data_IF_355543506969
#
_entry.id   IF_355543506969
#
_cell.length_a   1.000
_cell.length_b   1.000
_cell.length_c   1.000
_cell.angle_alpha   90.00
_cell.angle_beta   90.00
_cell.angle_gamma   90.00
#
_symmetry.space_group_name_H-M   'P 1'
#
loop_
_entity.id
_entity.type
_entity.pdbx_description
1 polymer ?
#
# COMPACT_ATOMS: atom_id res chain seq x y z
N UNK A 1 -13.88 -9.44 3.49
CA UNK A 1 -13.40 -10.57 2.74
C UNK A 1 -11.91 -10.75 2.60
N UNK A 2 -11.70 -12.21 2.98
CA UNK A 2 -10.55 -13.12 2.77
C UNK A 2 -9.19 -13.08 1.77
N UNK A 3 -8.15 -12.70 2.00
CA UNK A 3 -7.45 -12.06 1.41
C UNK A 3 -6.96 -13.36 0.16
N UNK A 4 -6.64 -14.53 0.72
CA UNK A 4 -6.79 -15.65 0.15
C UNK A 4 -7.94 -15.95 -1.21
N UNK A 5 -9.26 -15.65 -0.71
CA UNK A 5 -10.09 -15.71 -2.23
C UNK A 5 -9.88 -14.38 -3.21
N UNK A 6 -9.59 -13.38 -2.55
CA UNK A 6 -9.10 -12.61 -3.86
C UNK A 6 -8.02 -13.04 -4.36
N UNK A 7 -7.05 -13.49 -3.91
CA UNK A 7 -5.79 -13.82 -4.78
C UNK A 7 -6.57 -14.52 -6.01
N UNK A 8 -7.32 -15.78 -5.38
CA UNK A 8 -7.79 -16.92 -6.05
C UNK A 8 -8.38 -16.42 -7.49
N UNK A 9 -9.19 -14.95 -6.92
CA UNK A 9 -10.00 -14.08 -8.21
C UNK A 9 -9.27 -13.40 -8.90
N UNK A 10 -7.92 -13.22 -8.46
CA UNK A 10 -7.32 -12.28 -9.39
C UNK A 10 -6.54 -13.39 -10.33
N UNK A 11 -6.09 -14.55 -9.90
CA UNK A 11 -5.45 -15.53 -10.55
C UNK A 11 -6.59 -15.78 -11.83
N UNK A 12 -8.03 -16.28 -11.58
CA UNK A 12 -8.59 -16.28 -12.49
C UNK A 12 -9.74 -15.61 -13.84
N UNK A 13 -9.16 -14.48 -13.04
CA UNK A 13 -9.49 -13.54 -13.68
C UNK A 13 -7.91 -12.35 -14.76
N UNK A 14 -6.96 -12.51 -13.95
CA UNK A 14 -6.31 -11.70 -14.73
C UNK A 14 -5.58 -12.67 -16.43
N UNK A 15 -5.95 -12.16 -17.29
CA UNK A 15 -6.38 -13.20 -18.82
C UNK A 15 -4.42 -12.56 -19.21
N UNK A 16 -3.53 -11.47 -18.21
CA UNK A 16 -2.19 -11.28 -19.26
C UNK A 16 -1.44 -12.02 -18.58
N UNK A 17 -1.41 -12.19 -17.25
CA UNK A 17 -0.36 -13.10 -16.30
C UNK A 17 1.29 -12.39 -16.86
N UNK A 18 1.26 -11.21 -16.61
CA UNK A 18 2.82 -10.77 -17.43
C UNK A 18 3.10 -9.55 -16.04
N UNK A 19 4.03 -9.65 -15.20
CA UNK A 19 4.62 -8.40 -14.71
C UNK A 19 4.11 -6.94 -14.92
N UNK A 20 4.43 -7.19 -16.51
CA UNK A 20 4.87 -5.81 -17.31
C UNK A 20 3.68 -5.14 -17.21
N UNK A 21 2.95 -5.82 -17.74
CA UNK A 21 1.09 -5.14 -17.64
C UNK A 21 0.77 -4.79 -16.46
N UNK A 22 1.12 -5.81 -15.26
CA UNK A 22 0.95 -5.53 -14.17
C UNK A 22 0.91 -4.44 -13.19
N UNK A 23 2.90 -4.03 -13.31
CA UNK A 23 3.17 -2.49 -13.59
C UNK A 23 3.03 -1.63 -14.44
N UNK A 24 2.60 -1.52 -15.31
CA UNK A 24 1.65 -0.41 -16.46
C UNK A 24 0.59 -0.07 -15.47
N UNK A 25 0.00 -1.01 -15.28
CA UNK A 25 -1.05 -1.15 -14.83
C UNK A 25 -1.24 -0.15 -13.29
N UNK A 26 -0.47 -0.86 -12.12
CA UNK A 26 -0.15 0.20 -10.98
C UNK A 26 -0.21 1.28 -11.56
N UNK A 27 0.90 1.82 -12.00
CA UNK A 27 0.84 3.26 -12.77
C UNK A 27 0.16 3.83 -13.29
N UNK A 28 -0.48 3.39 -14.49
CA UNK A 28 -1.95 4.03 -14.74
C UNK A 28 -2.80 4.15 -13.68
N UNK A 29 -3.41 3.33 -13.32
CA UNK A 29 -4.34 3.58 -11.43
C UNK A 29 -3.90 4.65 -10.67
N UNK A 30 -3.02 4.49 -10.22
CA UNK A 30 -1.85 5.72 -9.27
C UNK A 30 -2.64 7.05 -10.16
N UNK A 31 -2.11 7.17 -11.72
CA UNK A 31 -2.66 8.37 -11.95
C UNK A 31 -4.35 8.68 -12.47
N UNK A 32 -4.93 7.49 -12.42
CA UNK A 32 -6.78 8.16 -12.23
C UNK A 32 -6.72 8.35 -11.04
N UNK A 33 -6.69 8.10 -10.03
CA UNK A 33 -6.81 8.34 -8.22
C UNK A 33 -5.76 10.02 -8.47
N UNK A 34 -4.82 10.00 -8.52
CA UNK A 34 -5.09 11.44 -8.37
C UNK A 34 -5.18 12.72 -9.59
N UNK A 35 -5.82 12.24 -10.73
CA UNK A 35 -6.65 12.89 -11.75
C UNK A 35 -8.25 12.77 -10.93
N UNK A 36 -8.73 11.99 -10.17
CA UNK A 36 -9.43 12.33 -9.05
C UNK A 36 -9.56 12.94 -8.16
N UNK A 37 -8.44 13.04 -6.96
CA UNK A 37 -8.04 14.02 -6.07
C UNK A 37 -8.28 15.64 -6.59
N UNK A 38 -7.58 15.69 -8.52
CA UNK A 38 -7.13 17.28 -8.49
C UNK A 38 -8.76 17.33 -9.21
N UNK A 39 -9.79 16.78 -9.83
CA UNK A 39 -10.68 17.17 -10.01
C UNK A 39 -11.50 17.53 -8.66
N UNK A 40 -11.21 16.73 -7.71
CA UNK A 40 -11.83 17.24 -6.73
C UNK A 40 -11.59 18.77 -5.30
N UNK A 41 -10.24 18.77 -5.87
CA UNK A 41 -9.14 20.39 -5.89
C UNK A 41 -9.92 21.40 -6.97
N UNK A 42 -10.33 20.91 -8.00
CA UNK A 42 -10.60 21.79 -8.91
C UNK A 42 -12.10 22.35 -8.73
N UNK A 43 -12.78 21.20 -7.82
CA UNK A 43 -14.62 21.46 -7.84
C UNK A 43 -14.87 22.74 -6.58
N UNK A 44 -13.81 22.89 -5.68
CA UNK A 44 -13.25 23.12 -4.53
C UNK A 44 -14.30 22.17 -3.31
N UNK A 45 -14.31 20.93 -3.34
CA UNK A 45 -15.20 19.92 -2.84
C UNK A 45 -14.12 19.45 -1.59
N UNK A 46 -14.01 20.02 -0.86
CA UNK A 46 -13.05 20.59 0.64
C UNK A 46 -13.41 18.94 1.45
N UNK A 47 -15.16 18.24 1.62
CA UNK A 47 -15.32 17.21 2.31
C UNK A 47 -14.44 16.50 2.21
N UNK A 48 -13.29 15.89 2.29
CA UNK A 48 -12.66 14.71 2.05
C UNK A 48 -12.81 13.23 2.96
N UNK A 49 -13.91 13.53 3.92
CA UNK A 49 -14.56 12.67 4.90
C UNK A 49 -15.15 11.52 4.07
N UNK A 50 -15.83 12.79 3.11
CA UNK A 50 -17.17 12.16 1.83
C UNK A 50 -16.54 10.92 0.75
N UNK A 51 -16.55 10.04 0.43
CA UNK A 51 -15.80 9.05 -0.44
C UNK A 51 -16.41 9.95 -2.10
N UNK A 52 -15.79 10.02 -2.74
CA UNK A 52 -16.19 10.55 -4.28
C UNK A 52 -16.07 9.02 -4.85
N UNK A 53 -17.47 8.54 -5.95
CA UNK A 53 -17.16 7.33 -6.67
C UNK A 53 -15.98 7.00 -7.16
N UNK A 54 -15.34 7.90 -7.89
CA UNK A 54 -14.21 7.65 -8.61
C UNK A 54 -12.82 7.36 -7.85
N UNK A 55 -12.70 8.25 -6.60
CA UNK A 55 -11.96 7.69 -5.43
C UNK A 55 -11.84 6.46 -4.83
N UNK A 56 -13.66 6.12 -5.01
CA UNK A 56 -13.45 4.51 -4.36
C UNK A 56 -13.04 3.52 -5.21
N UNK A 57 -13.41 3.85 -6.89
CA UNK A 57 -13.08 2.57 -7.51
C UNK A 57 -11.37 2.20 -7.73
N UNK A 58 -10.73 3.04 -8.03
CA UNK A 58 -9.59 3.10 -8.69
C UNK A 58 -8.30 2.26 -7.19
N UNK A 59 -8.39 2.79 -5.62
CA UNK A 59 -7.85 1.93 -4.94
C UNK A 59 -8.34 0.15 -5.14
N UNK A 60 -9.14 -0.19 -5.51
CA UNK A 60 -9.98 -1.51 -6.02
C UNK A 60 -9.22 -1.78 -7.34
N UNK A 61 -8.97 -1.01 -8.31
CA UNK A 61 -8.11 -1.23 -9.30
C UNK A 61 -6.97 -1.57 -9.01
N UNK A 62 -5.99 -0.65 -8.26
CA UNK A 62 -4.88 -0.62 -7.93
C UNK A 62 -3.84 -1.94 -6.95
N UNK A 63 -5.33 -2.42 -6.43
CA UNK A 63 -5.04 -3.70 -5.44
C UNK A 63 -5.03 -4.65 -6.50
N UNK A 64 -6.08 -4.86 -7.39
CA UNK A 64 -6.09 -5.44 -8.02
C UNK A 64 -4.33 -6.09 -9.24
N UNK A 65 -4.17 -5.01 -9.70
CA UNK A 65 -2.46 -5.04 -10.10
C UNK A 65 -1.55 -5.33 -9.68
N UNK A 66 -1.58 -4.68 -7.74
CA UNK A 66 -0.54 -5.60 -7.07
C UNK A 66 -0.28 -6.67 -6.97
N UNK A 67 -1.49 -7.29 -6.46
CA UNK A 67 -1.92 -8.85 -6.53
C UNK A 67 -1.62 -9.49 -7.94
N UNK A 68 -1.63 -9.15 -8.86
CA UNK A 68 -1.56 -9.48 -9.98
C UNK A 68 0.61 -9.57 -10.22
N UNK A 69 0.85 -8.28 -10.37
CA UNK A 69 2.38 -7.99 -9.90
C UNK A 69 2.65 -9.04 -9.01
N UNK A 70 2.42 -9.45 -7.88
CA UNK A 70 3.10 -10.64 -7.19
C UNK A 70 2.84 -11.68 -7.47
N UNK A 71 1.71 -11.99 -7.91
CA UNK A 71 1.53 -13.74 -8.86
C UNK A 71 2.44 -13.52 -9.76
N UNK A 72 2.69 -12.20 -10.68
CA UNK A 72 3.55 -12.79 -12.07
C UNK A 72 5.06 -12.68 -11.43
N UNK A 73 5.37 -12.15 -10.22
CA UNK A 73 6.66 -11.84 -10.19
C UNK A 73 7.86 -13.12 -10.01
N UNK A 74 7.00 -13.44 -8.30
CA UNK A 74 7.43 -14.63 -7.61
C UNK A 74 6.49 -15.34 -7.37
N UNK A 75 5.07 -15.83 -7.73
CA UNK A 75 4.01 -16.07 -7.51
C UNK A 75 3.69 -16.46 -6.22
N UNK A 76 3.92 -15.01 -5.33
CA UNK A 76 3.81 -14.25 -4.24
C UNK A 76 2.50 -14.06 -3.93
N UNK A 77 1.61 -14.54 -2.90
CA UNK A 77 0.24 -14.07 -2.46
C UNK A 77 0.29 -12.65 -1.73
N UNK A 78 -0.75 -12.26 -2.47
CA UNK A 78 -0.89 -11.14 -1.06
C UNK A 78 -0.98 -10.65 0.15
N UNK A 79 -1.60 -12.57 0.57
CA UNK A 79 -1.41 -12.25 1.83
C UNK A 79 -0.27 -12.39 2.80
N UNK A 80 0.38 -13.16 1.72
CA UNK A 80 2.10 -12.71 1.98
C UNK A 80 3.10 -11.49 2.58
N UNK A 81 1.98 -10.70 1.50
CA UNK A 81 2.74 -9.30 1.29
C UNK A 81 2.33 -8.71 2.29
N UNK A 82 1.19 -8.78 2.74
CA UNK A 82 0.11 -7.68 3.84
C UNK A 82 0.99 -8.31 5.30
N UNK A 83 1.64 -9.78 5.03
CA UNK A 83 2.06 -10.01 6.40
C UNK A 83 3.56 -9.85 6.52
N UNK A 84 4.68 -9.90 5.22
CA UNK A 84 5.76 -9.02 5.67
C UNK A 84 5.69 -7.61 5.88
N UNK A 85 4.79 -6.74 5.10
CA UNK A 85 4.48 -5.23 5.56
C UNK A 85 4.30 -5.49 7.18
N UNK A 86 3.09 -6.11 7.82
CA UNK A 86 3.11 -5.80 8.98
C UNK A 86 3.91 -6.52 9.87
N UNK A 87 5.29 -7.25 9.79
CA UNK A 87 5.59 -7.55 10.42
C UNK A 87 7.35 -6.62 10.06
N UNK A 88 7.33 -5.54 9.02
CA UNK A 88 8.20 -4.98 8.44
C UNK A 88 7.99 -3.69 9.56
N UNK A 89 6.66 -3.37 9.75
CA UNK A 89 6.24 -2.06 10.98
C UNK A 89 6.93 -2.60 12.22
N UNK A 90 6.26 -3.98 12.41
CA UNK A 90 6.32 -4.29 14.10
C UNK A 90 8.38 -3.92 14.07
N UNK A 91 8.94 -3.97 13.39
CA UNK A 91 10.31 -4.04 13.49
C UNK A 91 10.73 -2.64 13.10
N UNK A 92 10.09 -2.07 12.72
CA UNK A 92 10.81 -0.68 12.36
C UNK A 92 9.77 0.25 13.61
N UNK A 93 8.96 -0.52 14.20
CA UNK A 93 8.27 0.15 15.73
C UNK A 93 8.83 -0.41 16.96
N UNK A 94 9.33 -1.63 16.57
CA UNK A 94 10.31 -2.02 17.91
C UNK A 94 11.66 -1.61 17.75
N UNK A 95 12.36 -1.55 17.23
CA UNK A 95 13.27 -0.82 16.77
C UNK A 95 13.53 0.17 16.76
N UNK A 96 12.66 1.49 17.05
CA UNK A 96 12.59 2.76 16.92
C UNK A 96 12.47 3.00 18.60
N UNK A 97 13.58 2.64 19.39
CA UNK A 97 14.51 3.30 19.93
C UNK A 97 14.61 4.79 20.01
N UNK A 98 14.62 5.82 21.11
CA UNK A 98 14.33 6.93 21.17
C UNK A 98 15.13 7.85 19.42
N UNK A 99 15.86 6.93 18.70
CA UNK A 99 16.35 7.80 17.58
C UNK A 99 15.96 7.38 15.87
N UNK A 100 15.04 6.25 16.35
CA UNK A 100 14.60 5.85 14.72
C UNK A 100 13.39 6.34 14.51
N UNK A 101 13.41 8.08 14.88
CA UNK A 101 12.05 8.09 14.99
C UNK A 101 11.40 9.00 14.08
N UNK A 102 11.82 9.12 13.06
CA UNK A 102 11.10 10.50 11.92
C UNK A 102 9.37 9.20 11.32
N UNK A 103 9.82 7.84 11.74
CA UNK A 103 8.36 7.39 11.61
C UNK A 103 7.82 7.18 12.97
N UNK A 104 8.53 7.66 13.99
CA UNK A 104 7.92 7.04 15.48
C UNK A 104 7.49 8.40 16.22
N UNK A 105 7.71 9.63 15.82
CA UNK A 105 7.39 10.88 15.95
C UNK A 105 6.09 11.40 16.03
N UNK A 106 5.27 10.35 15.44
CA UNK A 106 3.62 11.04 15.64
C UNK A 106 2.97 9.91 15.84
N UNK A 107 3.05 8.88 15.99
CA UNK A 107 2.89 7.63 16.79
C UNK A 107 2.64 8.44 17.89
N UNK A 108 1.39 8.56 18.61
CA UNK A 108 0.82 8.76 19.97
C UNK A 108 1.17 7.46 20.73
N UNK A 109 2.16 7.31 22.11
CA UNK A 109 2.06 6.43 22.76
C UNK A 109 1.34 5.32 23.07
N UNK A 110 -0.31 5.71 23.33
CA UNK A 110 -1.61 5.24 23.10
C UNK A 110 -1.73 4.33 21.88
N UNK A 111 -1.43 4.85 20.99
CA UNK A 111 -1.41 4.43 19.46
C UNK A 111 -0.11 3.19 18.79
N UNK A 112 0.72 3.13 19.36
CA UNK A 112 1.72 2.58 19.42
C UNK A 112 1.32 1.24 20.53
N UNK A 113 0.98 1.62 21.40
CA UNK A 113 0.64 0.21 22.20
C UNK A 113 -0.71 -0.46 21.44
N UNK A 114 -1.74 0.35 21.36
CA UNK A 114 -2.57 -0.11 20.73
C UNK A 114 -2.06 -1.19 19.51
N UNK A 115 -1.21 -0.98 18.68
CA UNK A 115 -0.70 -1.55 17.60
C UNK A 115 0.02 -2.79 17.81
N UNK A 116 0.60 -2.59 18.62
CA UNK A 116 1.70 -3.40 19.27
C UNK A 116 0.76 -4.63 20.13
N UNK A 117 -0.41 -4.34 20.79
CA UNK A 117 -1.35 -5.21 21.25
C UNK A 117 -1.97 -6.04 20.34
N UNK A 118 -2.28 -5.10 19.10
CA UNK A 118 -3.58 -5.63 18.13
C UNK A 118 -3.09 -6.54 16.93
N UNK A 119 -1.71 -5.98 16.68
CA UNK A 119 -0.68 -7.10 15.86
C UNK A 119 -0.67 -8.61 16.44
N UNK A 120 -1.06 -9.18 16.16
CA UNK A 120 -1.02 -10.76 16.54
C UNK A 120 0.37 -11.21 16.72
N UNK A 121 0.95 -12.25 17.17
CA UNK A 121 1.95 -12.61 17.57
C UNK A 121 2.26 -13.36 15.88
N UNK A 122 3.35 -13.86 15.49
CA UNK A 122 3.82 -14.14 14.35
C UNK A 122 2.88 -15.56 13.56
N UNK A 123 2.42 -16.47 15.20
CA UNK A 123 2.16 -17.43 14.90
C UNK A 123 0.33 -17.05 13.92
N UNK A 124 -0.44 -15.87 14.30
CA UNK A 124 -1.65 -15.61 14.31
C UNK A 124 -1.57 -15.21 13.14
N UNK A 125 -0.43 -14.56 12.56
CA UNK A 125 -0.22 -13.66 11.16
C UNK A 125 -0.04 -15.30 10.22
N UNK A 126 -0.37 -15.79 10.55
CA UNK A 126 -0.12 -17.48 9.79
C UNK A 126 -1.72 -17.42 8.81
N UNK A 127 -2.65 -17.15 9.66
CA UNK A 127 -4.12 -17.08 9.19
C UNK A 127 -4.13 -16.17 7.63
N UNK A 128 -5.39 -16.94 7.04
CA UNK A 128 -5.56 -15.82 6.32
C UNK A 128 -6.42 -14.68 6.20
N UNK A 129 -5.79 -13.64 6.24
CA UNK A 129 -6.05 -12.43 6.65
C UNK A 129 -7.36 -11.62 5.90
N UNK A 130 -7.79 -11.07 6.95
CA UNK A 130 -9.04 -9.91 5.85
C UNK A 130 -8.84 -8.58 5.93
N UNK A 131 -9.05 -8.03 4.65
CA UNK A 131 -8.45 -7.01 3.76
C UNK A 131 -8.83 -5.79 5.18
N UNK A 132 -10.28 -5.73 5.73
CA UNK A 132 -10.67 -4.50 7.17
C UNK A 132 -9.48 -5.10 7.98
N UNK A 133 -9.04 -5.90 8.06
CA UNK A 133 -7.71 -6.02 9.73
C UNK A 133 -6.71 -5.56 9.30
N UNK A 134 -5.95 -5.88 7.93
CA UNK A 134 -5.02 -5.00 7.34
C UNK A 134 -5.22 -3.55 7.06
N UNK A 135 -6.08 -2.79 6.78
CA UNK A 135 -6.58 -1.41 6.51
C UNK A 135 -6.60 -0.88 8.23
N UNK A 136 -7.37 -1.50 8.94
CA UNK A 136 -6.82 -1.28 10.51
C UNK A 136 -5.71 -1.19 10.83
N UNK A 137 -4.86 -1.91 10.73
CA UNK A 137 -3.55 -2.13 10.99
C UNK A 137 -2.79 -0.93 10.13
N UNK A 138 -3.75 -0.45 8.91
CA UNK A 138 -2.17 0.65 8.44
C UNK A 138 -2.59 2.02 8.84
N UNK A 139 -4.08 1.73 8.63
CA UNK A 139 -4.22 2.63 9.88
C UNK A 139 -3.94 3.67 10.76
N UNK A 140 -3.67 2.35 11.84
CA UNK A 140 -3.42 2.73 13.55
C UNK A 140 -1.91 3.41 13.44
N UNK A 141 -1.24 3.23 12.13
CA UNK A 141 0.20 3.52 11.81
C UNK A 141 0.55 4.78 11.20
N UNK A 142 -0.52 5.05 10.31
CA UNK A 142 -0.84 6.14 9.62
C UNK A 142 -0.53 7.65 10.54
N UNK A 143 0.33 8.88 9.99
CA UNK A 143 0.55 9.63 10.93
C UNK A 143 -0.07 10.96 10.91
N UNK A 144 -0.64 10.99 9.38
CA UNK A 144 -1.94 12.37 9.80
C UNK A 144 -3.28 11.66 9.23
N UNK A 145 -4.25 12.22 8.99
CA UNK A 145 -4.93 12.03 8.48
C UNK A 145 -5.79 13.00 7.35
N UNK A 146 -7.07 12.18 7.00
CA UNK A 146 -8.01 13.60 6.14
C UNK A 146 -7.26 13.88 5.07
N UNK A 147 -6.93 14.62 3.79
CA UNK A 147 -6.31 15.46 3.07
C UNK A 147 -4.78 15.19 2.78
N UNK A 148 -4.45 15.62 4.11
CA UNK A 148 -2.51 15.38 4.08
C UNK A 148 -2.33 14.55 3.83
N UNK A 149 -3.37 13.55 4.69
CA UNK A 149 -2.83 11.82 4.49
C UNK A 149 -3.03 11.30 2.67
N UNK A 150 -3.36 11.54 2.11
CA UNK A 150 -4.12 11.50 0.82
C UNK A 150 -2.70 12.01 -0.06
N UNK A 151 -2.66 13.22 -0.05
CA UNK A 151 -1.64 13.95 -0.73
C UNK A 151 -0.27 12.90 0.00
N UNK A 152 0.28 12.72 0.87
CA UNK A 152 1.23 11.75 1.44
C UNK A 152 1.60 11.10 1.02
N UNK A 153 0.28 9.89 0.61
CA UNK A 153 0.34 8.59 -0.14
C UNK A 153 0.36 8.74 -1.35
N UNK A 154 -0.06 9.54 -2.20
CA UNK A 154 -0.20 9.88 -3.65
C UNK A 154 1.60 10.12 -4.26
N UNK A 155 2.22 11.07 -3.02
CA UNK A 155 3.21 11.43 -3.52
C UNK A 155 4.23 9.92 -2.85
N UNK A 156 4.55 9.40 -2.31
CA UNK A 156 5.00 8.17 -2.10
C UNK A 156 4.71 6.89 -3.03
N UNK A 157 3.51 6.78 -3.33
CA UNK A 157 2.83 5.45 -4.39
C UNK A 157 3.90 5.89 -5.44
N UNK A 158 3.56 7.36 -5.67
CA UNK A 158 4.73 7.47 -6.74
C UNK A 158 5.97 7.14 -7.26
N UNK A 159 6.66 7.49 -5.95
CA UNK A 159 8.28 7.20 -5.62
C UNK A 159 7.93 5.29 -5.39
N UNK A 160 7.03 4.59 -5.18
CA UNK A 160 7.13 2.99 -4.87
C UNK A 160 6.92 2.04 -6.50
N UNK A 161 6.41 3.14 -7.08
CA UNK A 161 5.80 3.12 -8.70
C UNK A 161 7.61 2.77 -9.81
N UNK A 162 8.08 3.90 -9.20
CA UNK A 162 9.34 4.38 -9.52
C UNK A 162 10.47 2.75 -9.40
N UNK A 163 10.13 2.44 -8.35
CA UNK A 163 11.06 1.12 -7.46
C UNK A 163 10.63 0.71 -8.23
N UNK A 164 9.22 0.03 -8.11
CA UNK A 164 9.12 -1.44 -9.01
C UNK A 164 9.66 -1.32 -10.82
N UNK A 165 9.28 -0.18 -11.36
CA UNK A 165 10.38 -0.30 -12.81
C UNK A 165 11.51 -0.24 -12.49
N UNK A 166 12.45 0.34 -11.77
CA UNK A 166 13.91 -0.15 -10.99
C UNK A 166 14.11 -1.96 -11.18
N UNK A 167 13.17 -2.51 -10.14
CA UNK A 167 13.52 -3.50 -10.08
C UNK A 167 12.98 -3.96 -11.49
N UNK A 168 12.33 -3.71 -12.95
CA UNK A 168 11.99 -4.57 -13.85
C UNK A 168 13.34 -4.23 -14.79
N UNK A 169 14.05 -2.72 -14.78
CA UNK A 169 14.71 -1.99 -15.85
C UNK A 169 16.61 -2.29 -15.35
N UNK A 170 16.97 -2.97 -14.36
CA UNK A 170 18.23 -2.81 -13.64
C UNK A 170 19.33 -2.21 -14.13
N UNK A 171 19.38 -1.89 -15.75
CA UNK A 171 20.54 -1.85 -16.91
C UNK A 171 20.54 0.12 -16.81
N UNK A 172 19.14 0.48 -16.10
CA UNK A 172 19.36 1.74 -15.95
C UNK A 172 19.67 2.34 -15.15
N UNK A 173 20.07 1.79 -14.19
CA UNK A 173 20.67 2.20 -12.93
C UNK A 173 21.06 3.98 -12.53
N UNK A 174 21.35 4.49 -13.46
CA UNK A 174 22.35 5.74 -13.76
C UNK A 174 20.97 6.92 -14.08
N UNK A 175 20.03 6.74 -14.62
CA UNK A 175 18.95 7.25 -14.73
C UNK A 175 17.73 7.37 -13.31
N UNK A 176 17.56 6.54 -13.02
CA UNK A 176 16.42 5.75 -12.09
C UNK A 176 16.82 5.64 -10.64
N UNK A 177 18.59 5.41 -10.60
CA UNK A 177 19.12 5.47 -8.64
C UNK A 177 19.44 6.47 -8.19
N UNK A 178 19.43 7.75 -8.64
CA UNK A 178 19.63 8.83 -8.14
C UNK A 178 18.20 8.87 -6.74
N UNK A 179 18.64 7.82 -5.59
CA UNK A 179 18.01 8.16 -4.76
C UNK A 179 16.80 6.94 -4.07
N UNK A 180 16.48 6.31 -5.20
CA UNK A 180 15.60 5.02 -5.24
C UNK A 180 16.68 3.82 -4.51
N UNK A 181 15.91 2.62 -3.20
CA UNK A 181 16.51 1.74 -2.94
C UNK A 181 16.10 0.43 -3.80
N UNK A 182 16.90 -0.33 -4.01
CA UNK A 182 17.07 -1.89 -4.46
C UNK A 182 16.78 -2.34 -3.41
N UNK A 183 15.31 -2.70 -3.60
CA UNK A 183 14.32 -3.24 -3.03
C UNK A 183 14.03 -4.57 -3.10
N UNK A 184 13.19 -5.96 -2.76
CA UNK A 184 12.64 -6.49 -3.22
C UNK A 184 11.28 -6.37 -3.92
N UNK A 185 10.45 -7.19 -4.77
CA UNK A 185 9.71 -6.27 -5.60
C UNK A 185 8.17 -6.82 -4.29
N UNK A 186 8.46 -7.15 -3.45
CA UNK A 186 7.17 -7.56 -2.36
C UNK A 186 7.41 -6.83 -1.79
N UNK A 187 8.14 -6.28 -1.33
CA UNK A 187 9.11 -5.12 -0.04
C UNK A 187 8.22 -3.91 -0.61
N UNK A 188 8.34 -3.64 -1.86
CA UNK A 188 7.86 -2.26 -2.62
C UNK A 188 6.34 -2.43 -2.61
N UNK A 189 5.81 -3.80 -2.88
CA UNK A 189 4.86 -3.89 -2.89
C UNK A 189 3.92 -3.85 -1.63
N UNK A 190 4.38 -4.51 -0.19
CA UNK A 190 3.75 -4.49 0.80
C UNK A 190 3.89 -2.66 1.11
N UNK A 191 4.73 -2.03 0.85
CA UNK A 191 4.54 -0.56 1.03
C UNK A 191 3.43 0.27 0.10
N UNK A 192 2.89 -0.20 -1.23
CA UNK A 192 2.19 0.66 -2.10
C UNK A 192 0.85 -0.32 -1.06
N UNK A 193 0.27 -1.28 -1.02
CA UNK A 193 -1.04 -1.61 -0.33
C UNK A 193 -1.31 -1.21 0.73
N UNK A 194 -0.02 -0.51 1.61
CA UNK A 194 -0.06 0.60 2.91
C UNK A 194 -0.69 1.33 2.31
N UNK A 195 -0.04 2.48 1.53
CA UNK A 195 -0.50 3.63 1.19
C UNK A 195 -1.91 3.39 0.72
N UNK A 196 -2.64 2.37 -0.02
CA UNK A 196 -3.67 2.29 -0.81
C UNK A 196 -4.88 1.91 0.60
N UNK A 197 -4.34 1.53 1.55
CA UNK A 197 -4.87 1.02 2.47
C UNK A 197 -5.65 2.43 3.32
N UNK A 198 -4.45 3.34 3.52
CA UNK A 198 -4.20 4.22 4.65
C UNK A 198 -5.13 5.26 3.16
N UNK A 199 -5.08 5.19 2.14
CA UNK A 199 -6.09 6.40 1.23
C UNK A 199 -7.60 5.42 1.54
N UNK A 200 -7.91 4.33 1.54
CA UNK A 200 -9.30 3.29 1.84
C UNK A 200 -9.84 4.11 3.20
N UNK A 201 -8.62 4.26 4.00
CA UNK A 201 -9.04 4.44 5.59
C UNK A 201 -9.56 5.87 5.50
N UNK A 202 -9.11 6.77 4.65
CA UNK A 202 -9.94 7.86 5.16
C UNK A 202 -11.33 8.21 4.66
N UNK A 203 -11.25 7.35 3.44
CA UNK A 203 -12.80 7.80 2.98
C UNK A 203 -13.76 6.86 3.47
N UNK A 204 -13.49 5.84 4.55
CA UNK A 204 -14.52 5.13 5.14
C UNK A 204 -14.72 3.66 4.15
N UNK A 205 -13.55 3.30 2.96
CA UNK A 205 -14.26 2.11 2.18
C UNK A 205 -13.45 0.93 3.26
N UNK A 206 -14.13 -0.03 2.72
CA UNK A 206 -13.96 -1.43 3.19
C UNK A 206 -13.83 -2.81 2.25
#
# INVERSE_FOLDING_TARGET
MKVSAYDEFVQRTDKAKNFDVALYGISGELGSVVSAVKRRLISGDDDWDKPNEEIIEEPGDLIWYCTSAAQTSNGIKLNDIFRKNIINLQEKIKSSGKQAWEFGKTLNPKKRARFLKSTPDFIVLSQDMEFDDYQNIAFLTARTKGKKLVEICLAVLSRHCAELFHVKLPDFEHELNKGLENRPAEDVLGDIVWHIAAIASVYGLS
#
